data_IF_492052117832
#
_entry.id   IF_492052117832
#
_cell.length_a   1.000
_cell.length_b   1.000
_cell.length_c   1.000
_cell.angle_alpha   90.00
_cell.angle_beta   90.00
_cell.angle_gamma   90.00
#
_symmetry.space_group_name_H-M   'P 1'
#
loop_
_entity.id
_entity.type
_entity.pdbx_description
1 polymer ?
#
# COMPACT_ATOMS: atom_id res chain seq x y z
N UNK A 1 -0.26 13.19 -7.43
CA UNK A 1 -1.39 13.86 -6.48
C UNK A 1 -1.45 13.15 -5.11
N UNK A 2 -1.61 14.11 -4.03
CA UNK A 2 -1.64 12.96 -2.75
C UNK A 2 -3.22 12.86 -2.61
N UNK A 3 -3.12 11.20 -2.49
CA UNK A 3 -4.36 10.31 -2.45
C UNK A 3 -4.06 9.72 -0.56
N UNK A 4 -5.76 8.52 -0.37
CA UNK A 4 -5.74 7.77 0.28
C UNK A 4 -6.12 6.45 -0.09
N UNK A 5 -5.43 4.97 -0.38
CA UNK A 5 -6.01 4.04 -0.33
C UNK A 5 -7.64 4.22 0.20
N UNK A 6 -8.70 3.87 -0.57
CA UNK A 6 -10.03 3.12 0.26
C UNK A 6 -10.72 1.83 -0.51
N UNK A 7 -11.54 1.75 0.41
CA UNK A 7 -11.85 0.55 0.23
C UNK A 7 -13.09 0.84 0.34
N UNK A 8 -14.14 -0.25 -0.67
CA UNK A 8 -15.93 -0.12 -0.51
C UNK A 8 -16.36 -1.40 0.15
N UNK A 9 -16.70 -0.71 1.50
CA UNK A 9 -17.23 -2.51 2.05
C UNK A 9 -18.78 -1.91 2.76
N UNK A 10 -19.66 -3.17 1.50
CA UNK A 10 -21.08 -2.88 1.62
C UNK A 10 -21.77 -1.25 1.77
N UNK A 11 -21.46 -0.54 0.60
CA UNK A 11 -22.03 0.73 0.49
C UNK A 11 -21.32 1.65 1.09
N UNK A 12 -19.97 1.36 2.16
CA UNK A 12 -19.24 2.52 2.72
C UNK A 12 -18.32 2.62 2.54
N UNK A 13 -17.48 3.80 1.86
CA UNK A 13 -16.03 3.75 1.92
C UNK A 13 -15.15 4.18 3.04
N UNK A 14 -14.32 3.24 3.10
CA UNK A 14 -13.40 3.28 4.76
C UNK A 14 -12.07 3.66 4.13
N UNK A 15 -11.19 3.75 4.77
CA UNK A 15 -9.63 4.09 5.13
C UNK A 15 -9.22 3.54 5.58
N UNK A 16 -7.79 2.24 5.70
CA UNK A 16 -7.42 1.43 5.96
C UNK A 16 -6.35 2.03 6.98
N UNK A 17 -6.16 1.53 8.43
CA UNK A 17 -5.70 2.88 9.04
C UNK A 17 -4.16 2.78 9.18
N UNK A 18 -3.83 1.72 8.32
CA UNK A 18 -2.17 1.89 8.33
C UNK A 18 -1.29 2.72 7.62
N UNK A 19 -2.36 3.75 6.70
CA UNK A 19 -1.69 4.94 6.03
C UNK A 19 -1.53 5.88 7.18
N UNK A 20 -1.90 5.97 8.31
CA UNK A 20 -1.68 7.11 9.27
C UNK A 20 -0.95 6.83 10.16
N UNK A 21 0.01 7.99 10.14
CA UNK A 21 0.76 7.62 10.87
C UNK A 21 0.41 8.69 12.49
N UNK A 22 -0.13 7.37 13.68
CA UNK A 22 -0.86 8.01 14.68
C UNK A 22 0.37 8.96 15.73
N UNK A 23 1.58 8.66 15.50
CA UNK A 23 1.91 9.79 16.47
C UNK A 23 2.52 11.31 16.12
N UNK A 24 2.48 11.61 14.43
CA UNK A 24 2.38 13.04 13.96
C UNK A 24 1.27 13.19 13.37
N UNK A 25 0.11 12.11 13.75
CA UNK A 25 -1.40 12.49 12.85
C UNK A 25 -1.12 12.86 11.51
N UNK A 26 -0.18 12.24 10.58
CA UNK A 26 -0.65 12.49 9.12
C UNK A 26 -0.44 11.35 8.50
N UNK A 27 -0.77 11.59 7.00
CA UNK A 27 -0.86 10.56 6.23
C UNK A 27 0.60 9.79 5.91
N UNK A 28 1.15 8.78 6.08
CA UNK A 28 2.44 8.26 5.56
C UNK A 28 2.77 8.94 4.04
N UNK A 29 3.80 9.56 3.98
CA UNK A 29 4.14 10.22 2.58
C UNK A 29 4.51 9.06 1.58
N UNK A 30 4.47 7.94 1.53
CA UNK A 30 5.12 6.79 0.95
C UNK A 30 3.31 6.15 0.47
N UNK A 31 2.63 5.96 0.79
CA UNK A 31 1.07 5.98 0.28
C UNK A 31 0.99 6.93 -0.99
N UNK A 32 0.98 7.56 -1.13
CA UNK A 32 1.13 8.77 -2.60
C UNK A 32 1.81 8.40 -3.44
N UNK A 33 3.08 7.44 -3.43
CA UNK A 33 3.61 6.78 -4.29
C UNK A 33 2.82 5.42 -4.95
N UNK A 34 2.40 4.77 -3.50
CA UNK A 34 2.26 3.45 -3.70
C UNK A 34 0.62 3.39 -4.73
N UNK A 35 -0.16 4.83 -4.91
CA UNK A 35 -1.38 4.96 -5.09
C UNK A 35 -0.78 5.30 -6.80
N UNK A 36 0.16 5.85 -6.90
CA UNK A 36 0.60 6.40 -8.44
C UNK A 36 1.38 5.29 -9.05
N UNK A 37 1.68 4.21 -8.29
CA UNK A 37 2.57 3.05 -8.65
C UNK A 37 1.35 2.46 -9.75
N UNK A 38 -0.33 1.99 -8.57
CA UNK A 38 -1.15 1.26 -8.77
C UNK A 38 -1.84 1.70 -10.03
N UNK A 39 -2.03 3.53 -10.14
CA UNK A 39 -2.53 3.42 -11.10
C UNK A 39 -1.44 3.21 -12.34
N UNK A 40 -0.27 3.81 -12.49
CA UNK A 40 0.51 3.16 -13.79
C UNK A 40 0.66 1.49 -14.53
N UNK A 41 0.03 0.87 -13.18
CA UNK A 41 -0.13 -0.55 -13.47
C UNK A 41 -1.72 -1.34 -13.09
N UNK A 42 -2.33 -0.04 -13.77
CA UNK A 42 -4.24 -0.48 -13.80
C UNK A 42 -4.49 -1.70 -12.46
N UNK A 43 -3.87 -1.59 -11.40
CA UNK A 43 -4.15 -1.73 -9.60
C UNK A 43 -5.42 -0.89 -9.00
N UNK A 44 -6.25 -1.34 -8.36
CA UNK A 44 -7.00 -0.79 -8.17
C UNK A 44 -6.81 -0.73 -6.53
N UNK A 45 -7.69 0.03 -6.13
CA UNK A 45 -6.95 0.34 -4.47
C UNK A 45 -7.54 -0.67 -3.34
N UNK A 46 -8.90 -1.63 -3.92
CA UNK A 46 -8.69 -2.61 -3.45
C UNK A 46 -7.88 -3.28 -3.76
N UNK A 47 -7.55 -3.91 -4.50
CA UNK A 47 -6.51 -4.57 -5.04
C UNK A 47 -4.63 -4.14 -4.39
N UNK A 48 -4.80 -2.97 -3.90
CA UNK A 48 -3.40 -2.28 -3.18
C UNK A 48 -3.62 -2.67 -1.78
N UNK A 49 -5.27 -2.75 -1.74
CA UNK A 49 -5.18 -2.66 -0.10
C UNK A 49 -5.05 -4.19 0.74
N UNK A 50 -5.58 -5.25 -0.60
CA UNK A 50 -5.28 -6.72 -0.02
C UNK A 50 -3.46 -6.61 -0.22
N UNK A 51 -2.78 -6.44 -1.09
CA UNK A 51 -1.62 -6.68 -1.35
C UNK A 51 -0.74 -6.65 -0.56
N UNK A 52 -1.11 -4.89 0.04
CA UNK A 52 -0.51 -4.32 1.46
C UNK A 52 -0.71 -5.32 2.54
N UNK A 53 -1.59 -6.01 2.80
CA UNK A 53 -1.89 -6.75 4.05
C UNK A 53 -1.69 -8.56 3.54
N UNK A 54 -1.48 -8.35 2.63
CA UNK A 54 -0.66 -9.87 2.38
C UNK A 54 0.68 -10.54 2.83
N UNK A 55 1.11 -12.01 2.97
CA UNK A 55 2.42 -12.07 3.00
C UNK A 55 2.97 -11.70 1.33
N UNK A 56 4.07 -11.19 1.98
CA UNK A 56 4.80 -10.64 0.87
C UNK A 56 6.22 -11.56 0.83
N UNK A 57 6.71 -12.18 -0.46
CA UNK A 57 8.27 -12.55 -0.34
C UNK A 57 9.08 -11.84 -0.65
N UNK A 58 9.06 -10.43 -0.77
CA UNK A 58 10.00 -9.36 -0.72
C UNK A 58 10.13 -9.26 0.70
N UNK A 59 9.77 -9.71 1.54
CA UNK A 59 10.41 -9.32 3.08
C UNK A 59 10.65 -10.28 4.22
N UNK A 60 11.40 -10.45 5.30
CA UNK A 60 11.63 -11.18 5.71
C UNK A 60 10.45 -11.88 6.17
N UNK A 61 10.87 -13.55 6.28
CA UNK A 61 9.32 -14.14 6.66
C UNK A 61 7.62 -14.04 6.12
N UNK A 62 8.25 -13.53 5.11
CA UNK A 62 6.96 -13.38 4.33
C UNK A 62 6.06 -11.90 4.83
N UNK A 63 6.83 -11.45 5.76
CA UNK A 63 6.56 -10.27 6.16
C UNK A 63 5.32 -9.23 5.79
N UNK A 64 4.26 -8.68 6.05
CA UNK A 64 3.32 -7.90 5.16
C UNK A 64 4.09 -6.39 4.67
N UNK A 65 3.60 -5.88 3.54
CA UNK A 65 3.85 -4.72 2.74
C UNK A 65 3.63 -3.79 4.24
N UNK A 66 2.81 -3.65 5.40
CA UNK A 66 1.71 -3.02 5.67
C UNK A 66 3.05 -2.48 7.12
N UNK A 67 3.79 -3.55 7.41
CA UNK A 67 4.49 -4.09 8.37
C UNK A 67 5.25 -2.69 8.58
N UNK A 68 6.56 -2.72 6.94
CA UNK A 68 7.39 -2.15 6.94
C UNK A 68 7.11 -0.79 6.42
N UNK A 69 6.33 0.14 6.51
CA UNK A 69 5.83 1.34 5.89
C UNK A 69 6.49 2.60 6.74
N UNK A 70 6.95 2.06 7.78
CA UNK A 70 8.03 3.26 8.60
C UNK A 70 8.84 2.94 8.67
N UNK A 71 9.25 2.15 8.74
CA UNK A 71 10.49 1.42 8.74
C UNK A 71 12.10 1.56 7.56
N UNK A 72 10.80 1.14 6.44
CA UNK A 72 11.38 0.92 4.87
C UNK A 72 10.40 1.21 3.79
N UNK A 73 10.04 2.05 3.99
CA UNK A 73 9.10 3.17 2.76
C UNK A 73 9.51 2.71 1.28
N UNK A 74 11.02 3.10 1.15
CA UNK A 74 11.28 2.96 0.18
C UNK A 74 11.49 1.15 -0.24
N UNK A 75 11.42 0.56 0.89
CA UNK A 75 11.59 -1.26 -0.13
C UNK A 75 9.93 -1.71 -0.35
N UNK A 76 9.05 -1.32 0.30
CA UNK A 76 7.72 -1.27 0.26
C UNK A 76 7.62 -0.93 -1.40
N UNK A 77 8.18 0.47 -1.95
CA UNK A 77 7.96 0.43 -3.31
C UNK A 77 8.33 0.18 -3.90
N UNK A 78 9.61 -0.35 -3.88
CA UNK A 78 10.49 -1.88 -4.45
C UNK A 78 9.76 -2.87 -4.98
N UNK A 79 9.10 -3.04 -3.58
CA UNK A 79 8.52 -4.90 -4.03
C UNK A 79 6.91 -4.49 -4.42
N UNK A 80 6.32 -3.37 -4.48
CA UNK A 80 4.79 -2.61 -4.97
C UNK A 80 4.94 -2.71 -6.61
N UNK A 81 6.25 -2.38 -7.06
CA UNK A 81 6.68 -2.27 -8.51
C UNK A 81 7.16 -3.43 -8.92
N UNK A 82 7.57 -4.43 -8.71
CA UNK A 82 8.39 -5.59 -8.61
C UNK A 82 6.68 -6.47 -8.56
N UNK A 83 6.00 -6.40 -8.00
CA UNK A 83 4.46 -7.36 -7.91
C UNK A 83 4.07 -6.52 -9.13
N UNK A 84 3.76 -5.45 -8.74
CA UNK A 84 2.06 -4.91 -10.52
C UNK A 84 2.88 -4.61 -11.32
N UNK A 85 4.14 -5.20 -11.70
CA UNK A 85 5.05 -5.64 -13.03
C UNK A 85 4.98 -7.13 -13.59
N UNK A 86 4.52 -8.16 -12.45
CA UNK A 86 4.36 -9.63 -12.51
C UNK A 86 3.03 -9.94 -12.99
N UNK A 87 1.97 -9.26 -12.76
CA UNK A 87 0.67 -9.78 -12.82
C UNK A 87 0.19 -9.85 -14.39
N UNK A 88 1.27 -9.72 -15.89
CA UNK A 88 1.16 -9.88 -16.24
C UNK A 88 1.48 -11.23 -17.53
#
# INVERSE_FOLDING_TARGET
MGGLIRVEVGGRVLYPGFQVDRDVRAILPVIAGLLDLAAENSWSAEDLALWMTAPSTSFESEDRPVDHLRSEPEAVLAAARSEFDSCW
#
